data_IF_557179862877
#
_entry.id   IF_557179862877
#
_cell.length_a   1.000
_cell.length_b   1.000
_cell.length_c   1.000
_cell.angle_alpha   90.00
_cell.angle_beta   90.00
_cell.angle_gamma   90.00
#
_symmetry.space_group_name_H-M   'P 1'
#
loop_
_entity.id
_entity.type
_entity.pdbx_description
1 polymer ?
#
# COMPACT_ATOMS: atom_id res chain seq x y z
N UNK A 1 -13.35 -1.77 -7.50
CA UNK A 1 -12.18 -1.77 -8.58
C UNK A 1 -11.94 -0.19 -8.16
N UNK A 2 -10.54 0.60 -7.51
CA UNK A 2 -10.25 1.98 -7.83
C UNK A 2 -10.82 2.76 -9.07
N UNK A 3 -11.66 3.90 -9.38
CA UNK A 3 -12.05 4.53 -9.85
C UNK A 3 -11.08 4.92 -11.13
N UNK A 4 -10.08 5.70 -10.51
CA UNK A 4 -9.03 6.51 -10.88
C UNK A 4 -7.45 6.25 -11.10
N UNK A 5 -6.84 6.68 -12.27
CA UNK A 5 -5.31 6.35 -12.50
C UNK A 5 -4.21 6.53 -10.86
N UNK A 6 -4.80 7.55 -9.97
CA UNK A 6 -3.49 7.44 -9.25
C UNK A 6 -4.27 6.66 -7.83
N UNK A 7 -5.69 6.43 -7.92
CA UNK A 7 -5.54 5.66 -6.84
C UNK A 7 -5.57 4.04 -7.11
N UNK A 8 -5.13 3.67 -8.50
CA UNK A 8 -5.11 2.56 -9.37
C UNK A 8 -3.35 1.82 -8.90
N UNK A 9 -2.90 3.32 -9.01
CA UNK A 9 -1.33 3.19 -8.56
C UNK A 9 -1.06 2.86 -7.17
N UNK A 10 -1.85 3.48 -6.46
CA UNK A 10 -1.76 3.29 -4.63
C UNK A 10 -2.11 2.04 -4.24
N UNK A 11 -3.04 1.20 -4.86
CA UNK A 11 -3.46 0.00 -4.99
C UNK A 11 -2.79 -1.09 -5.56
N UNK A 12 -1.90 -0.81 -6.65
CA UNK A 12 -1.04 -1.75 -7.19
C UNK A 12 0.37 -1.95 -6.24
N UNK A 13 0.73 -0.51 -5.94
CA UNK A 13 1.38 -0.34 -4.92
C UNK A 13 1.42 -1.18 -3.50
N UNK A 14 0.29 -1.13 -3.37
CA UNK A 14 -0.20 -1.54 -1.58
C UNK A 14 0.10 -3.32 -2.01
N UNK A 15 -0.23 -3.37 -3.16
CA UNK A 15 -0.61 -5.06 -3.45
C UNK A 15 0.67 -5.47 -3.90
N UNK A 16 1.74 -4.86 -4.35
CA UNK A 16 3.33 -5.21 -4.80
C UNK A 16 3.58 -5.80 -3.38
N UNK A 17 3.65 -4.07 -2.08
CA UNK A 17 4.19 -4.14 -1.04
C UNK A 17 3.62 -5.70 -0.01
N UNK A 18 2.63 -5.68 0.25
CA UNK A 18 1.78 -6.90 0.97
C UNK A 18 2.36 -8.35 -0.04
N UNK A 19 2.43 -8.29 -1.54
CA UNK A 19 2.68 -9.63 -2.05
C UNK A 19 4.33 -10.17 -1.80
N UNK A 20 5.39 -8.83 -1.41
CA UNK A 20 6.43 -8.95 -0.98
C UNK A 20 6.99 -9.64 0.52
N UNK A 21 6.13 -9.02 1.24
CA UNK A 21 5.95 -9.26 2.66
C UNK A 21 5.38 -10.46 2.81
N UNK A 22 4.47 -10.97 2.12
CA UNK A 22 3.67 -12.49 2.52
C UNK A 22 4.40 -13.45 2.25
N UNK A 23 5.19 -13.29 0.97
CA UNK A 23 6.32 -14.09 0.57
C UNK A 23 7.39 -13.87 1.01
N UNK A 24 8.40 -12.99 1.96
CA UNK A 24 9.26 -13.22 2.86
C UNK A 24 9.20 -13.31 4.16
N UNK A 25 8.09 -12.90 4.21
CA UNK A 25 7.77 -12.71 6.58
C UNK A 25 7.01 -14.09 6.63
N UNK A 26 5.96 -14.16 5.91
CA UNK A 26 5.32 -15.55 6.19
C UNK A 26 5.73 -16.76 5.66
N UNK A 27 6.90 -16.99 4.69
CA UNK A 27 7.19 -17.72 4.01
C UNK A 27 6.23 -18.19 3.40
N UNK A 28 5.17 -17.86 2.54
CA UNK A 28 4.09 -17.87 1.45
C UNK A 28 4.77 -18.67 0.22
N UNK A 29 4.65 -20.04 -0.05
CA UNK A 29 5.81 -20.31 -1.15
C UNK A 29 4.45 -20.68 -2.13
N UNK A 30 3.06 -20.69 -2.00
CA UNK A 30 2.34 -20.82 -2.90
C UNK A 30 2.15 -19.91 -3.82
N UNK A 31 0.94 -19.99 -4.92
CA UNK A 31 0.41 -18.79 -6.02
C UNK A 31 0.41 -18.00 -5.52
N UNK A 32 -0.24 -17.67 -4.01
CA UNK A 32 -0.95 -16.35 -3.90
C UNK A 32 -0.53 -15.63 -2.28
N UNK A 33 -1.56 -14.91 -1.82
CA UNK A 33 -1.32 -14.19 -0.39
C UNK A 33 -2.11 -15.23 0.28
N UNK A 34 -1.44 -15.82 1.55
CA UNK A 34 -1.93 -15.78 2.55
C UNK A 34 -3.74 -15.68 3.01
N UNK A 35 -4.08 -15.58 3.94
CA UNK A 35 -5.59 -15.64 4.22
C UNK A 35 -5.43 -14.11 4.68
N UNK A 36 -4.08 -14.20 5.81
CA UNK A 36 -4.09 -12.42 6.51
C UNK A 36 -3.91 -11.63 5.65
N UNK A 37 -2.92 -11.62 4.38
CA UNK A 37 -2.53 -10.90 3.54
C UNK A 37 -3.72 -10.46 2.64
N UNK A 38 -3.99 -11.37 2.07
CA UNK A 38 -5.25 -11.25 1.09
C UNK A 38 -6.58 -10.64 2.03
N UNK A 39 -7.06 -10.36 3.26
CA UNK A 39 -7.85 -9.54 3.58
C UNK A 39 -7.13 -8.28 4.13
N UNK A 40 -6.58 -7.97 4.21
CA UNK A 40 -5.81 -6.66 4.24
C UNK A 40 -5.59 -5.91 3.08
N UNK A 41 -5.40 -6.72 2.11
CA UNK A 41 -5.54 -5.98 0.87
C UNK A 41 -7.07 -5.91 0.52
N UNK A 42 -7.74 -6.54 0.51
CA UNK A 42 -9.16 -6.28 0.53
C UNK A 42 -9.57 -5.48 1.22
N UNK A 43 -9.23 -5.14 2.41
CA UNK A 43 -9.53 -4.46 3.34
C UNK A 43 -8.70 -2.91 2.71
N UNK A 44 -7.63 -3.09 2.26
CA UNK A 44 -7.13 -1.94 2.20
C UNK A 44 -8.09 -0.84 0.10
N UNK A 45 -8.10 -2.61 0.03
CA UNK A 45 -8.97 -1.54 -1.42
C UNK A 45 -10.90 -1.24 -1.09
N UNK A 46 -11.15 -1.67 -0.17
CA UNK A 46 -12.68 -0.77 0.26
C UNK A 46 -12.14 0.05 1.05
N UNK A 47 -10.91 1.06 1.29
CA UNK A 47 -10.94 2.04 1.92
C UNK A 47 -10.58 2.84 0.95
N UNK A 48 -9.39 2.38 0.17
CA UNK A 48 -9.65 3.19 -1.04
C UNK A 48 -10.90 3.46 -2.13
N UNK A 49 -11.60 2.66 -2.02
CA UNK A 49 -12.77 3.11 -2.94
C UNK A 49 -13.77 4.50 -2.16
N UNK A 50 -13.62 4.36 -1.01
CA UNK A 50 -14.31 5.05 0.17
C UNK A 50 -13.50 6.28 0.31
N UNK A 51 -12.22 6.76 -0.35
CA UNK A 51 -11.25 7.80 0.08
C UNK A 51 -11.68 9.18 -0.65
N UNK A 52 -12.21 10.27 0.65
CA UNK A 52 -12.66 11.35 0.30
C UNK A 52 -11.85 12.22 -0.55
N UNK A 53 -10.55 11.98 -0.69
CA UNK A 53 -9.46 13.08 -1.03
C UNK A 53 -9.29 12.10 -2.64
N UNK A 54 -9.71 10.93 -3.18
CA UNK A 54 -9.58 10.78 -4.68
C UNK A 54 -8.04 10.73 -5.06
N UNK A 55 -8.39 11.92 -5.92
CA UNK A 55 -6.88 12.25 -6.80
C UNK A 55 -6.52 12.53 -6.40
N UNK A 56 -6.23 13.64 -4.83
CA UNK A 56 -5.76 14.58 -4.34
C UNK A 56 -4.91 13.74 -3.61
N UNK A 57 -5.31 12.80 -3.07
CA UNK A 57 -5.12 11.79 -2.24
C UNK A 57 -3.43 11.78 -2.00
N UNK A 58 -2.87 12.16 -1.17
CA UNK A 58 -1.33 12.36 -1.16
C UNK A 58 -0.68 10.65 -0.14
N UNK A 59 0.50 10.43 -0.35
CA UNK A 59 1.02 8.47 0.17
C UNK A 59 -0.21 8.25 1.51
N UNK A 60 -0.28 7.21 1.39
CA UNK A 60 -0.96 6.73 2.82
C UNK A 60 -0.37 6.87 3.91
N UNK A 61 0.81 6.67 4.25
CA UNK A 61 1.97 7.76 5.26
C UNK A 61 1.96 8.58 5.66
N UNK A 62 1.32 9.87 4.82
CA UNK A 62 1.52 11.61 5.02
C UNK A 62 0.00 11.43 4.64
N UNK A 63 -1.56 10.51 4.86
CA UNK A 63 -2.63 11.08 4.74
C UNK A 63 -3.32 11.65 6.00
N UNK A 64 -3.73 12.66 5.95
CA UNK A 64 -4.18 13.70 7.08
C UNK A 64 -5.59 12.71 7.55
N UNK A 65 -6.15 11.95 7.13
CA UNK A 65 -7.32 10.85 7.78
C UNK A 65 -6.64 9.71 8.40
N UNK A 66 -7.26 9.19 9.65
CA UNK A 66 -6.74 8.09 10.15
C UNK A 66 -7.99 6.90 9.26
N UNK A 67 -7.77 6.39 8.06
CA UNK A 67 -8.82 5.85 7.45
C UNK A 67 -8.73 3.77 8.22
N UNK A 68 -7.65 3.46 8.75
CA UNK A 68 -7.40 2.31 9.05
C UNK A 68 -8.03 2.40 10.55
N UNK A 69 -8.76 0.93 11.03
CA UNK A 69 -9.27 0.56 11.88
C UNK A 69 -7.40 0.02 12.81
N UNK A 70 -7.08 0.19 14.22
CA UNK A 70 -5.71 0.49 14.41
C UNK A 70 -5.29 -1.01 14.60
N UNK A 71 -6.17 -2.20 14.47
CA UNK A 71 -5.32 -3.19 13.77
C UNK A 71 -4.72 -3.91 12.98
N UNK A 72 -5.48 -2.83 11.70
CA UNK A 72 -5.32 -3.30 10.79
C UNK A 72 -4.30 -2.33 10.28
N UNK A 73 -3.85 -0.89 10.86
CA UNK A 73 -3.37 -0.21 10.70
C UNK A 73 -1.93 -0.29 11.21
N UNK A 74 -1.40 -0.63 11.92
CA UNK A 74 -0.18 -1.76 12.72
C UNK A 74 0.77 -3.05 11.71
N UNK A 75 -0.68 -3.73 10.94
CA UNK A 75 -0.60 -4.26 9.69
C UNK A 75 0.46 -3.81 8.55
N UNK A 76 -0.45 -2.82 8.33
CA UNK A 76 0.03 -2.41 6.86
C UNK A 76 1.34 -1.32 7.19
N UNK A 77 1.71 -0.77 8.65
CA UNK A 77 2.67 -0.34 8.52
C UNK A 77 3.87 -1.03 9.14
N UNK A 78 3.81 -2.70 9.20
CA UNK A 78 4.66 -3.59 9.44
C UNK A 78 5.50 -3.95 7.95
N UNK A 79 3.99 -3.88 6.74
CA UNK A 79 4.50 -4.13 5.52
C UNK A 79 5.11 -3.42 4.67
N UNK A 80 4.78 -1.49 5.05
CA UNK A 80 4.88 -0.53 4.62
C UNK A 80 6.62 -0.71 5.46
N UNK A 81 7.02 -0.85 6.17
CA UNK A 81 8.64 -0.68 6.73
C UNK A 81 9.29 -2.09 6.39
N UNK A 82 8.58 -3.11 6.12
CA UNK A 82 9.58 -4.03 5.45
C UNK A 82 9.92 -4.12 3.99
N UNK A 83 8.81 -3.85 3.02
CA UNK A 83 8.45 -3.63 1.58
C UNK A 83 8.92 -2.70 1.34
N UNK A 84 8.74 -1.47 1.73
CA UNK A 84 9.13 -0.06 1.48
C UNK A 84 10.93 0.08 0.91
N UNK A 85 11.85 -0.43 1.56
CA UNK A 85 12.93 -0.40 1.61
C UNK A 85 13.62 -1.75 0.07
N UNK A 86 12.55 -2.62 0.29
CA UNK A 86 12.97 -3.45 -0.73
C UNK A 86 12.46 -3.67 -2.12
N UNK A 87 11.08 -2.73 -1.88
CA UNK A 87 10.63 -2.57 -3.28
C UNK A 87 11.52 -1.72 -3.93
N UNK A 88 12.86 -0.93 -4.11
CA UNK A 88 13.61 -0.13 -4.57
C UNK A 88 14.84 -1.58 -5.18
N UNK A 89 15.11 -2.66 -4.85
CA UNK A 89 15.46 -3.81 -5.20
C UNK A 89 14.65 -4.68 -6.39
N UNK A 90 13.46 -5.05 -5.80
CA UNK A 90 12.78 -5.61 -6.82
C UNK A 90 11.95 -4.65 -7.89
N UNK A 91 11.51 -3.61 -7.54
CA UNK A 91 10.61 -2.69 -7.98
C UNK A 91 10.99 -1.03 -8.23
N UNK A 92 12.39 -1.23 -8.84
CA UNK A 92 12.87 0.14 -8.84
C UNK A 92 12.13 1.75 -9.27
N UNK A 93 11.50 1.31 -10.44
CA UNK A 93 10.39 2.59 -10.94
C UNK A 93 9.65 2.75 -10.22
N UNK A 94 8.44 2.15 -9.73
CA UNK A 94 7.59 1.79 -8.91
C UNK A 94 8.15 2.73 -7.57
N UNK A 95 9.40 1.93 -6.64
CA UNK A 95 10.14 2.38 -5.43
C UNK A 95 9.78 3.99 -5.77
N UNK A 96 10.91 4.27 -6.30
CA UNK A 96 11.26 6.26 -7.10
C UNK A 96 9.63 6.81 -7.20
N UNK A 97 8.93 6.13 -8.03
CA UNK A 97 7.78 6.92 -7.86
C UNK A 97 7.22 6.96 -7.02
N UNK A 98 6.72 5.96 -5.82
CA UNK A 98 6.08 6.51 -4.80
C UNK A 98 7.10 6.81 -3.87
N UNK A 99 8.30 7.18 -3.67
CA UNK A 99 9.70 7.82 -2.83
C UNK A 99 9.16 9.23 -3.59
N UNK A 100 9.39 9.65 -4.69
CA UNK A 100 8.96 10.82 -5.06
C UNK A 100 8.12 11.72 -4.70
N UNK A 101 6.40 10.49 -4.81
CA UNK A 101 5.29 11.41 -4.46
C UNK A 101 5.09 11.69 -3.04
N UNK A 102 5.72 11.03 -2.28
CA UNK A 102 6.23 11.52 -0.56
C UNK A 102 6.90 12.52 -0.63
N UNK A 103 7.96 13.09 -1.52
CA UNK A 103 8.77 14.09 -0.89
C UNK A 103 7.79 15.13 -1.53
N UNK A 104 7.11 15.43 -2.36
CA UNK A 104 6.30 16.08 -2.80
C UNK A 104 5.38 16.44 -1.43
N UNK A 105 5.30 18.05 -1.14
CA UNK A 105 4.37 17.79 -0.19
C UNK A 105 3.18 18.08 -0.67
N UNK A 106 1.74 17.32 0.52
CA UNK A 106 0.71 17.10 -0.15
C UNK A 106 0.31 18.29 -0.27
N UNK A 107 -0.87 18.73 -1.06
CA UNK A 107 -1.46 19.38 -1.63
C UNK A 107 -2.79 20.00 -1.05
N UNK A 108 -3.24 19.04 0.32
CA UNK A 108 -4.22 18.85 1.17
C UNK A 108 -3.98 18.96 2.55
#
# INVERSE_FOLDING_TARGET
>A
MPKNSSMQREYETLKTMIHLYCREVHQNNESGLCLSCKELLAYANSRLEKCPYSEDKPTCDQCPVHCYKPARRKQIQEVMRYAGPRMIRSHPVMAVRHLMKKLKKPKV
#
